data_IF_655441897459
#
_entry.id   IF_655441897459
#
_cell.length_a   1.000
_cell.length_b   1.000
_cell.length_c   1.000
_cell.angle_alpha   90.00
_cell.angle_beta   90.00
_cell.angle_gamma   90.00
#
_symmetry.space_group_name_H-M   'P 1'
#
loop_
_entity.id
_entity.type
_entity.pdbx_description
1 polymer ?
#
# COMPACT_ATOMS: atom_id res chain seq x y z
N UNK A 1 21.73 28.62 9.07
CA UNK A 1 21.34 27.56 8.32
C UNK A 1 20.50 26.45 9.01
N UNK A 2 19.06 26.22 8.46
CA UNK A 2 18.36 25.52 8.18
C UNK A 2 18.52 24.09 7.60
N UNK A 3 18.21 22.86 8.16
CA UNK A 3 18.60 21.80 7.10
C UNK A 3 17.47 20.83 6.48
N UNK A 4 17.56 21.35 5.15
CA UNK A 4 16.68 20.90 4.48
C UNK A 4 16.41 19.56 3.95
N UNK A 5 15.92 18.78 4.79
CA UNK A 5 15.58 17.36 5.13
C UNK A 5 14.05 17.04 4.02
N UNK A 6 14.15 16.65 3.19
CA UNK A 6 14.03 16.30 2.32
C UNK A 6 12.41 16.39 1.60
N UNK A 7 11.91 16.94 0.84
CA UNK A 7 10.85 17.30 -0.67
C UNK A 7 9.82 15.95 -0.81
N UNK A 8 9.86 15.06 0.24
CA UNK A 8 8.68 14.56 -0.88
C UNK A 8 7.89 13.08 0.43
N UNK A 9 6.85 14.75 1.32
CA UNK A 9 6.35 14.12 2.46
C UNK A 9 4.48 14.62 1.68
N UNK A 10 4.07 13.72 1.14
CA UNK A 10 2.40 13.88 0.90
C UNK A 10 2.28 13.60 2.44
N UNK A 11 1.59 14.62 2.85
CA UNK A 11 0.55 14.54 4.18
C UNK A 11 -0.67 14.71 4.11
N UNK A 12 -1.62 13.61 4.51
CA UNK A 12 -2.87 13.25 4.74
C UNK A 12 -3.50 14.45 5.37
N UNK A 13 -4.87 14.45 5.40
CA UNK A 13 -5.67 15.62 5.88
C UNK A 13 -6.09 15.60 7.43
N UNK A 14 -4.94 14.99 7.88
CA UNK A 14 -4.50 14.76 9.58
C UNK A 14 -3.37 15.15 9.53
N UNK A 15 -2.48 15.52 8.45
CA UNK A 15 -0.99 15.81 8.70
C UNK A 15 -0.30 14.94 9.22
N UNK A 16 -0.28 13.85 8.51
CA UNK A 16 0.72 12.63 8.90
C UNK A 16 1.45 12.42 7.62
N UNK A 17 2.33 12.34 7.45
CA UNK A 17 3.41 11.62 6.57
C UNK A 17 2.90 10.03 5.84
N UNK A 18 2.44 10.48 4.57
CA UNK A 18 1.81 9.25 4.00
C UNK A 18 2.92 8.18 3.89
N UNK A 19 4.13 8.51 3.75
CA UNK A 19 5.77 7.53 4.31
C UNK A 19 5.30 6.58 4.82
N UNK A 20 5.15 7.07 6.33
CA UNK A 20 5.06 6.54 7.69
C UNK A 20 4.39 5.36 8.07
N UNK A 21 3.76 4.88 6.60
CA UNK A 21 2.23 3.74 7.39
C UNK A 21 2.45 3.91 8.47
N UNK A 22 2.09 4.69 9.44
CA UNK A 22 2.60 4.81 11.42
C UNK A 22 1.28 3.73 11.80
N UNK A 23 1.57 2.48 12.35
CA UNK A 23 0.87 1.62 12.99
C UNK A 23 0.17 0.92 11.98
N UNK A 24 -0.29 0.95 10.39
CA UNK A 24 -1.29 0.05 9.85
C UNK A 24 -0.07 -1.25 9.90
N UNK A 25 -1.08 -2.45 10.05
CA UNK A 25 -0.90 -3.45 9.87
C UNK A 25 -0.56 -3.93 8.42
N UNK A 26 -0.19 -4.15 8.12
CA UNK A 26 0.22 -5.30 6.19
C UNK A 26 -1.35 -5.84 5.91
N UNK A 27 -1.69 -6.29 7.15
CA UNK A 27 -3.57 -6.40 7.05
C UNK A 27 -4.66 -5.39 6.20
N UNK A 28 -4.55 -4.46 6.95
CA UNK A 28 -5.09 -3.00 6.93
C UNK A 28 -4.61 -2.38 6.02
N UNK A 29 -3.59 -2.66 5.11
CA UNK A 29 -2.94 -1.80 3.71
C UNK A 29 -3.40 -3.00 2.90
N UNK A 30 -3.26 -4.34 2.80
CA UNK A 30 -4.14 -4.90 2.07
C UNK A 30 -5.28 -4.91 2.05
N UNK A 31 -6.33 -4.87 2.74
CA UNK A 31 -7.66 -4.98 2.91
C UNK A 31 -8.36 -3.37 2.37
N UNK A 32 -7.30 -2.45 2.71
CA UNK A 32 -7.66 -1.05 1.82
C UNK A 32 -7.56 -1.22 0.19
N UNK A 33 -6.26 -1.39 -0.04
CA UNK A 33 -6.30 -1.94 -1.50
C UNK A 33 -7.27 -3.07 -2.11
N UNK A 34 -7.49 -4.20 -1.70
CA UNK A 34 -8.08 -4.99 -1.76
C UNK A 34 -9.70 -4.28 -1.86
N UNK A 35 -10.35 -3.50 -1.14
CA UNK A 35 -10.99 -2.99 -0.88
C UNK A 35 -11.33 -1.74 -2.21
N UNK A 36 -10.47 -0.85 -2.59
CA UNK A 36 -10.15 0.09 -3.48
C UNK A 36 -10.07 -0.67 -4.65
N UNK A 37 -9.32 -1.25 -4.90
CA UNK A 37 -9.07 -2.24 -6.24
C UNK A 37 -9.89 -3.19 -7.25
N UNK A 38 -9.91 -3.84 -5.61
CA UNK A 38 -9.99 -5.34 -5.77
C UNK A 38 -9.13 -6.44 -6.21
N UNK A 39 -9.11 -7.53 -5.72
CA UNK A 39 -8.14 -8.80 -5.90
C UNK A 39 -7.82 -8.84 -7.33
N UNK A 40 -8.58 -9.05 -8.48
CA UNK A 40 -8.12 -9.20 -9.62
C UNK A 40 -6.98 -8.06 -10.65
N UNK A 41 -7.14 -6.54 -9.67
CA UNK A 41 -6.51 -5.42 -10.20
C UNK A 41 -5.12 -5.74 -9.39
N UNK A 42 -5.45 -6.08 -8.05
CA UNK A 42 -3.82 -6.60 -7.39
C UNK A 42 -3.13 -7.59 -8.20
N UNK A 43 -4.06 -8.58 -8.60
CA UNK A 43 -3.55 -9.81 -9.34
C UNK A 43 -2.95 -8.81 -10.93
N UNK A 44 -3.12 -8.31 -11.53
CA UNK A 44 -2.48 -7.50 -12.44
C UNK A 44 -1.68 -6.98 -12.29
N UNK A 45 -1.38 -6.14 -11.27
CA UNK A 45 -0.32 -5.09 -10.83
C UNK A 45 0.79 -5.63 -10.25
N UNK A 46 0.66 -7.03 -9.38
CA UNK A 46 1.55 -7.84 -8.34
C UNK A 46 1.96 -9.07 -9.02
N UNK A 47 0.70 -9.19 -10.18
CA UNK A 47 0.55 -10.68 -10.70
C UNK A 47 1.40 -11.85 -9.80
N UNK A 48 0.38 -12.11 -9.00
CA UNK A 48 0.30 -12.98 -7.80
C UNK A 48 -0.79 -13.70 -7.75
N UNK A 49 -0.95 -15.53 -8.38
CA UNK A 49 -1.97 -15.98 -7.64
C UNK A 49 -2.55 -16.49 -6.83
N UNK A 50 -2.55 -15.97 -5.61
CA UNK A 50 -2.90 -15.49 -4.41
C UNK A 50 -4.06 -15.15 -4.22
N UNK A 51 -4.36 -14.26 -5.28
CA UNK A 51 -5.53 -13.40 -5.38
C UNK A 51 -6.51 -14.19 -6.02
N UNK A 52 -5.86 -14.75 -7.16
CA UNK A 52 -7.12 -15.67 -8.07
C UNK A 52 -7.61 -16.79 -7.49
N UNK A 53 -6.52 -17.75 -6.25
CA UNK A 53 -7.50 -19.08 -6.11
C UNK A 53 -7.83 -18.78 -4.63
N UNK A 54 -6.78 -17.59 -3.74
CA UNK A 54 -7.88 -17.89 -2.47
C UNK A 54 -7.80 -16.43 -1.95
N UNK A 55 -8.72 -15.59 -2.60
CA UNK A 55 -9.10 -14.22 -2.08
C UNK A 55 -9.56 -13.93 -0.50
N UNK A 56 -8.21 -14.38 0.22
CA UNK A 56 -8.42 -14.15 1.55
C UNK A 56 -7.38 -13.14 2.59
N UNK A 57 -7.55 -12.42 3.11
CA UNK A 57 -6.23 -11.30 3.49
C UNK A 57 -5.52 -12.35 4.29
N UNK A 58 -6.08 -13.38 5.38
CA UNK A 58 -5.45 -14.51 5.61
C UNK A 58 -4.10 -15.21 5.09
N UNK A 59 -5.04 -15.68 3.69
CA UNK A 59 -3.48 -16.61 2.83
C UNK A 59 -3.05 -15.28 2.17
N UNK A 60 -3.68 -13.72 1.84
CA UNK A 60 -2.24 -13.40 1.13
C UNK A 60 -1.16 -12.61 2.34
N UNK A 61 -1.47 -12.50 3.62
CA UNK A 61 0.05 -12.61 4.21
C UNK A 61 0.53 -13.37 4.71
N UNK A 62 0.04 -14.38 4.54
CA UNK A 62 0.89 -15.90 4.71
C UNK A 62 1.96 -15.68 3.16
N UNK A 63 0.89 -15.36 2.14
CA UNK A 63 2.12 -15.50 1.01
C UNK A 63 3.10 -14.26 1.20
N UNK A 64 2.61 -13.05 1.65
CA UNK A 64 3.72 -12.24 1.63
C UNK A 64 4.60 -12.20 2.59
N UNK A 65 4.00 -13.19 3.83
CA UNK A 65 5.45 -13.57 4.41
C UNK A 65 6.35 -14.09 3.72
N UNK A 66 6.03 -15.11 2.78
CA UNK A 66 6.80 -15.96 1.81
C UNK A 66 7.70 -15.28 0.61
N UNK A 67 6.77 -14.17 0.71
CA UNK A 67 7.26 -13.64 -0.80
C UNK A 67 7.75 -11.84 -0.45
N UNK A 68 8.88 -11.82 -0.34
CA UNK A 68 8.92 -10.23 0.63
C UNK A 68 9.04 -9.18 -0.61
N UNK A 69 9.49 -9.54 -2.09
CA UNK A 69 9.30 -8.51 -3.04
C UNK A 69 7.68 -8.29 -3.02
N UNK A 70 6.70 -9.45 -3.02
CA UNK A 70 5.18 -9.09 -3.15
C UNK A 70 4.75 -7.95 -2.12
N UNK A 71 5.11 -7.68 -0.78
CA UNK A 71 4.88 -7.19 0.53
C UNK A 71 5.38 -5.41 -0.33
N UNK A 72 6.50 -5.66 -0.31
CA UNK A 72 7.11 -3.98 -1.05
C UNK A 72 6.45 -3.55 -2.07
N UNK A 73 5.69 -4.67 -2.95
CA UNK A 73 5.00 -3.77 -4.11
C UNK A 73 3.75 -3.81 -3.39
N UNK A 74 3.17 -3.76 -2.25
CA UNK A 74 1.62 -4.10 -2.13
C UNK A 74 1.63 -2.53 -0.91
N UNK A 75 3.14 -2.79 -0.47
CA UNK A 75 3.55 -1.13 0.49
C UNK A 75 3.26 0.40 -0.56
N UNK A 76 4.07 0.02 -1.58
CA UNK A 76 4.26 0.84 -2.69
C UNK A 76 3.62 1.16 -3.43
N UNK A 77 2.26 0.28 -3.87
CA UNK A 77 0.91 0.87 -4.01
C UNK A 77 0.12 1.14 -3.28
N UNK A 78 -0.21 0.76 -1.98
CA UNK A 78 -0.58 2.12 -1.07
C UNK A 78 -0.25 3.23 -1.07
N UNK A 79 1.45 3.44 -0.69
CA UNK A 79 2.06 4.95 -1.11
C UNK A 79 1.21 5.30 -2.28
N UNK A 80 1.70 5.12 -3.38
CA UNK A 80 1.10 5.79 -4.65
C UNK A 80 -0.15 6.19 -4.35
N UNK A 81 -1.10 5.09 -3.75
CA UNK A 81 -2.34 5.80 -3.88
C UNK A 81 -2.79 6.69 -3.21
N UNK A 82 -2.40 6.58 -1.79
CA UNK A 82 -2.36 7.65 -0.58
C UNK A 82 -1.91 8.90 -1.05
N UNK A 83 -0.49 9.21 -2.22
CA UNK A 83 0.16 10.49 -2.42
C UNK A 83 -0.66 10.52 -3.48
N UNK A 84 -1.39 10.25 -4.34
CA UNK A 84 -2.32 10.39 -5.55
C UNK A 84 -3.78 10.98 -5.07
N UNK A 85 -3.86 10.53 -4.09
CA UNK A 85 -5.50 10.94 -3.18
C UNK A 85 -4.98 12.37 -2.67
N UNK A 86 -3.89 12.33 -2.32
CA UNK A 86 -3.21 13.83 -1.65
C UNK A 86 -2.79 14.99 -2.88
N UNK A 87 -1.74 14.24 -3.53
CA UNK A 87 -1.84 15.51 -4.73
C UNK A 87 -3.06 15.68 -5.78
N UNK A 88 -4.13 14.70 -5.92
CA UNK A 88 -5.00 15.23 -6.67
C UNK A 88 -5.85 16.15 -6.10
N UNK A 89 -5.95 16.71 -5.35
CA UNK A 89 -7.06 17.40 -4.09
C UNK A 89 -6.33 19.14 -4.28
N UNK A 90 -5.94 19.81 -5.94
CA UNK A 90 -5.48 20.62 -6.22
C UNK A 90 -6.45 21.48 -6.93
#
# INVERSE_FOLDING_TARGET
MPEAQNSADARDESGHLIRELHGIKLAQILEYLVGHYGWPELDRRIRINCFAVDPSIKSSLTFLRRTPWARAKVEELYIQTRTAEVLGKR
#
